data_IF_731540317786
#
_entry.id   IF_731540317786
#
_cell.length_a   1.000
_cell.length_b   1.000
_cell.length_c   1.000
_cell.angle_alpha   90.00
_cell.angle_beta   90.00
_cell.angle_gamma   90.00
#
_symmetry.space_group_name_H-M   'P 1'
#
loop_
_entity.id
_entity.type
_entity.pdbx_description
1 polymer ?
#
# COMPACT_ATOMS: atom_id res chain seq x y z
N UNK A 1 -13.14 5.33 -5.83
CA UNK A 1 -12.75 3.97 -4.90
C UNK A 1 -13.84 3.75 -4.25
N UNK A 2 -15.08 3.24 -4.91
CA UNK A 2 -16.07 3.09 -3.75
C UNK A 2 -16.20 1.80 -3.37
N UNK A 3 -16.64 1.61 -2.14
CA UNK A 3 -16.52 0.08 -1.59
C UNK A 3 -17.42 -0.97 -1.92
N UNK A 4 -17.80 -0.98 -3.26
CA UNK A 4 -18.48 -2.20 -3.43
C UNK A 4 -17.74 -3.19 -4.28
N UNK A 5 -16.49 -3.10 -4.37
CA UNK A 5 -15.60 -3.51 -5.60
C UNK A 5 -14.28 -4.15 -4.72
N UNK A 6 -13.42 -3.29 -3.65
CA UNK A 6 -12.23 -3.98 -3.20
C UNK A 6 -11.85 -4.28 -1.74
N UNK A 7 -12.42 -5.55 -1.88
CA UNK A 7 -11.96 -6.09 -0.37
C UNK A 7 -10.61 -5.79 0.78
N UNK A 8 -9.58 -5.38 -0.24
CA UNK A 8 -8.67 -4.93 0.00
C UNK A 8 -8.02 -3.15 0.42
N UNK A 9 -9.39 -2.71 0.34
CA UNK A 9 -9.64 -0.79 0.71
C UNK A 9 -9.52 -1.23 2.30
N UNK A 10 -8.43 -0.32 3.18
CA UNK A 10 -8.36 -0.28 4.86
C UNK A 10 -8.89 1.06 4.99
N UNK A 11 -8.17 2.12 4.78
CA UNK A 11 -8.45 3.61 4.46
C UNK A 11 -9.09 4.57 2.95
N UNK A 12 -9.85 5.64 3.78
CA UNK A 12 -9.20 6.86 3.14
C UNK A 12 -9.16 7.78 3.55
N UNK A 13 -7.78 8.16 3.72
CA UNK A 13 -7.41 9.63 4.44
C UNK A 13 -7.78 10.75 3.20
N UNK A 14 -7.00 11.63 3.63
CA UNK A 14 -7.59 13.35 3.34
C UNK A 14 -6.70 13.13 1.65
N UNK A 15 -5.52 13.43 1.62
CA UNK A 15 -4.91 13.14 0.07
C UNK A 15 -5.21 11.97 -0.74
N UNK A 16 -5.03 10.58 0.35
CA UNK A 16 -5.16 9.40 -1.11
C UNK A 16 -6.17 8.01 -0.52
N UNK A 17 -5.83 7.16 -0.71
CA UNK A 17 -6.58 5.59 -0.51
C UNK A 17 -5.37 4.68 -0.26
N UNK A 18 -5.55 4.47 0.90
CA UNK A 18 -4.66 2.73 1.74
C UNK A 18 -5.63 1.46 1.20
N UNK A 19 -4.94 0.76 0.42
CA UNK A 19 -5.24 -0.64 0.29
C UNK A 19 -4.13 -1.21 0.33
N UNK A 20 -4.47 -2.49 0.86
CA UNK A 20 -3.64 -3.51 0.42
C UNK A 20 -3.36 -4.28 -0.42
N UNK A 21 -2.30 -4.53 -1.34
CA UNK A 21 -1.99 -5.50 -2.15
C UNK A 21 -2.79 -6.75 -2.44
N UNK A 22 -3.66 -7.04 -3.27
CA UNK A 22 -4.56 -8.66 -3.73
C UNK A 22 -3.27 -9.50 -3.00
N UNK A 23 -1.94 -9.16 -3.79
CA UNK A 23 -0.82 -10.18 -3.87
C UNK A 23 -0.19 -9.81 -2.60
N UNK A 24 -0.33 -10.62 -1.45
CA UNK A 24 0.50 -10.43 -0.67
C UNK A 24 1.87 -11.51 -0.27
N UNK A 25 2.34 -11.69 -1.42
CA UNK A 25 3.71 -12.53 -1.60
C UNK A 25 4.88 -11.85 -0.68
N UNK A 26 5.01 -10.83 -0.73
CA UNK A 26 5.24 -9.66 0.42
C UNK A 26 4.72 -9.45 1.19
N UNK A 27 4.83 -9.81 2.63
CA UNK A 27 3.59 -9.35 3.76
C UNK A 27 3.38 -8.10 3.80
N UNK A 28 2.21 -6.99 4.28
CA UNK A 28 2.23 -6.38 4.00
C UNK A 28 1.63 -5.19 2.75
N UNK A 29 2.24 -5.52 1.62
CA UNK A 29 2.45 -4.52 0.22
C UNK A 29 0.85 -4.13 0.38
N UNK A 30 1.35 -2.48 0.68
CA UNK A 30 0.33 -1.26 0.40
C UNK A 30 0.44 -0.68 -0.85
N UNK A 31 -0.80 -0.16 -1.09
CA UNK A 31 -0.81 0.59 -2.25
C UNK A 31 -0.99 2.17 -1.49
N UNK A 32 -0.80 3.31 -1.56
CA UNK A 32 -1.25 4.54 -1.42
C UNK A 32 -1.53 5.25 -2.61
N UNK A 33 -2.81 5.14 -2.71
CA UNK A 33 -3.42 5.93 -4.36
C UNK A 33 -3.66 7.58 -3.91
N UNK A 34 -3.40 8.53 -4.70
CA UNK A 34 -3.96 10.07 -4.60
C UNK A 34 -5.17 10.29 -4.82
N UNK A 35 -6.19 10.73 -4.17
CA UNK A 35 -6.99 11.12 -4.90
C UNK A 35 -7.75 11.84 -5.71
N UNK A 36 -6.30 12.92 -6.12
CA UNK A 36 -6.83 14.00 -7.36
C UNK A 36 -5.83 13.25 -8.33
N UNK A 37 -6.94 12.61 -9.67
CA UNK A 37 -6.55 12.40 -11.38
C UNK A 37 -5.52 12.64 -11.53
N UNK A 38 -4.53 12.18 -11.02
CA UNK A 38 -2.74 12.99 -11.72
C UNK A 38 -1.89 11.63 -12.15
N UNK A 39 -1.29 11.75 -13.15
CA UNK A 39 -0.34 11.03 -13.48
C UNK A 39 1.33 10.77 -12.22
N UNK A 40 1.34 12.30 -12.23
CA UNK A 40 2.60 12.69 -11.66
C UNK A 40 2.78 13.15 -10.48
N UNK A 41 3.83 12.87 -9.08
CA UNK A 41 4.00 13.52 -8.04
C UNK A 41 3.96 15.17 -8.50
N UNK A 42 5.00 15.66 -9.62
CA UNK A 42 4.96 16.91 -9.36
C UNK A 42 3.71 18.40 -10.06
N UNK A 43 2.69 17.10 -10.61
CA UNK A 43 1.68 17.76 -11.39
C UNK A 43 0.52 18.29 -10.19
N UNK A 44 0.80 17.57 -8.81
CA UNK A 44 -0.31 18.17 -7.52
C UNK A 44 0.23 19.80 -7.34
N UNK A 45 -0.61 20.06 -6.85
CA UNK A 45 -0.72 21.95 -5.78
C UNK A 45 0.50 21.38 -4.82
N UNK A 46 0.98 22.35 -4.43
CA UNK A 46 2.32 22.39 -3.75
C UNK A 46 1.70 21.70 -2.36
N UNK A 47 0.53 22.22 -1.47
CA UNK A 47 -0.09 21.91 -0.49
C UNK A 47 -0.79 20.42 -0.20
N UNK A 48 -1.26 19.95 -1.64
CA UNK A 48 -1.36 18.84 -1.44
C UNK A 48 -0.62 17.56 -0.98
N UNK A 49 0.44 17.92 -2.60
CA UNK A 49 1.41 17.00 -2.47
C UNK A 49 2.58 17.39 -1.24
N UNK A 50 2.81 17.99 -0.63
CA UNK A 50 3.29 17.93 1.05
C UNK A 50 2.28 17.01 1.87
N UNK A 51 0.80 16.94 1.38
CA UNK A 51 0.14 16.60 2.35
C UNK A 51 0.01 14.65 2.08
N UNK A 52 0.41 14.69 0.81
CA UNK A 52 0.45 13.42 0.01
C UNK A 52 1.78 12.90 0.39
N UNK A 53 3.00 13.41 0.76
CA UNK A 53 4.23 12.78 1.24
C UNK A 53 4.06 12.71 2.46
N UNK A 54 3.31 13.23 3.18
CA UNK A 54 3.20 12.94 4.76
C UNK A 54 2.36 12.34 4.79
N UNK A 55 1.22 12.09 4.53
CA UNK A 55 0.67 10.75 4.93
C UNK A 55 0.74 9.24 4.31
N UNK A 56 1.72 9.35 3.11
CA UNK A 56 2.45 8.41 2.95
C UNK A 56 3.58 7.82 4.02
N UNK A 57 3.97 9.00 4.75
CA UNK A 57 5.33 8.37 5.15
C UNK A 57 4.46 8.14 6.84
N UNK A 58 3.45 8.49 7.35
CA UNK A 58 2.58 7.45 8.38
C UNK A 58 1.79 6.34 7.91
N UNK A 59 1.36 6.27 6.51
CA UNK A 59 1.15 5.22 6.41
C UNK A 59 2.26 3.89 6.63
N UNK A 60 3.22 4.47 5.81
CA UNK A 60 4.83 3.58 5.90
C UNK A 60 5.30 3.30 7.88
N UNK A 61 4.43 4.48 8.83
CA UNK A 61 4.91 3.77 9.93
C UNK A 61 4.34 2.89 10.75
N UNK A 62 2.82 2.77 9.87
CA UNK A 62 1.52 2.09 10.36
C UNK A 62 1.87 0.60 9.97
N UNK A 63 2.18 0.69 8.37
CA UNK A 63 2.85 -0.57 8.48
C UNK A 63 3.84 -1.39 9.15
N UNK A 64 5.11 -0.43 9.51
CA UNK A 64 5.85 -1.36 10.27
C UNK A 64 5.83 -1.28 11.57
N UNK A 65 4.68 -0.82 12.15
CA UNK A 65 4.03 -1.21 13.95
C UNK A 65 3.47 -2.43 13.27
N UNK A 66 2.38 -2.70 12.47
CA UNK A 66 1.87 -3.56 11.74
C UNK A 66 2.59 -5.19 11.92
N UNK A 67 2.84 -5.07 10.55
CA UNK A 67 3.73 -6.23 10.36
C UNK A 67 5.23 -6.52 10.36
N UNK A 68 5.52 -5.23 11.33
CA UNK A 68 7.29 -5.75 11.59
C UNK A 68 8.27 -5.73 10.82
N UNK A 69 8.80 -5.57 9.50
CA UNK A 69 9.50 -5.48 8.68
C UNK A 69 10.85 -4.93 9.42
N UNK A 70 11.98 -5.52 8.61
CA UNK A 70 13.63 -5.02 8.73
C UNK A 70 13.58 -3.84 7.92
N UNK A 71 12.86 -3.73 7.05
CA UNK A 71 13.14 -2.63 5.52
C UNK A 71 11.88 -1.94 4.88
N UNK A 72 11.94 -1.20 4.83
CA UNK A 72 10.86 -0.92 3.69
C UNK A 72 11.02 -0.54 2.28
N UNK A 73 10.65 -0.71 1.64
CA UNK A 73 10.86 -0.28 -0.04
C UNK A 73 9.46 0.75 -0.05
N UNK A 74 9.85 2.35 -0.78
CA UNK A 74 9.10 2.76 -1.23
C UNK A 74 9.26 2.93 -2.98
N UNK A 75 8.29 3.23 -3.68
CA UNK A 75 8.41 2.98 -5.32
C UNK A 75 7.33 3.92 -6.27
N UNK A 76 7.60 4.94 -6.69
CA UNK A 76 6.76 5.69 -7.23
C UNK A 76 6.84 5.33 -8.98
N UNK A 77 5.94 4.53 -9.58
CA UNK A 77 6.39 3.96 -10.77
C UNK A 77 5.70 4.36 -11.36
N UNK A 78 4.25 3.75 -11.85
CA UNK A 78 3.29 4.50 -12.17
C UNK A 78 3.70 4.25 -14.46
N UNK A 79 3.88 3.01 -14.87
CA UNK A 79 4.18 2.78 -15.94
C UNK A 79 3.11 1.76 -16.62
N UNK A 80 2.64 1.42 -15.75
CA UNK A 80 1.22 -0.40 -16.56
C UNK A 80 0.44 0.74 -16.35
N UNK A 81 0.00 1.24 -14.48
CA UNK A 81 -1.10 2.53 -14.01
C UNK A 81 -0.53 3.95 -13.95
N UNK A 82 -1.22 4.39 -14.74
CA UNK A 82 -0.39 6.23 -14.86
C UNK A 82 -1.20 6.84 -13.57
N UNK A 83 -2.06 6.40 -13.22
CA UNK A 83 -3.03 7.21 -11.96
C UNK A 83 -1.67 7.17 -10.88
N UNK A 84 -1.49 8.11 -9.98
CA UNK A 84 -0.61 8.69 -9.20
C UNK A 84 -0.53 7.28 -7.85
N UNK A 85 0.48 6.64 -7.55
CA UNK A 85 0.35 5.57 -6.46
C UNK A 85 1.99 5.37 -6.06
N UNK A 86 1.83 5.03 -4.80
CA UNK A 86 2.88 4.53 -3.72
C UNK A 86 2.70 3.19 -4.19
N UNK A 87 3.72 2.83 -4.36
CA UNK A 87 3.67 1.08 -3.72
C UNK A 87 4.64 1.02 -2.55
N UNK A 88 4.44 0.33 -1.37
CA UNK A 88 4.65 0.42 0.24
C UNK A 88 5.02 -0.90 0.06
N UNK A 89 6.23 -1.47 0.22
CA UNK A 89 6.52 -2.89 0.04
C UNK A 89 7.15 -3.45 1.22
N UNK A 90 6.65 -3.49 2.77
CA UNK A 90 7.39 -3.91 3.72
C UNK A 90 7.99 -5.38 3.57
N UNK A 91 9.56 -5.25 4.11
CA UNK A 91 11.13 -6.49 3.25
C UNK A 91 11.01 -7.18 4.68
N UNK A 92 10.83 -8.49 4.94
CA UNK A 92 11.35 -9.26 5.64
C UNK A 92 12.02 -10.30 5.75
N UNK A 93 12.96 -10.53 7.09
CA UNK A 93 14.35 -11.98 6.47
C UNK A 93 13.73 -13.12 5.88
N UNK A 94 12.51 -13.35 5.84
CA UNK A 94 12.06 -14.56 5.46
C UNK A 94 11.59 -14.21 3.96
N UNK A 95 12.12 -13.17 3.28
CA UNK A 95 11.54 -12.96 1.95
C UNK A 95 12.46 -13.78 1.08
N UNK A 96 11.61 -13.98 -0.20
CA UNK A 96 12.70 -14.75 -1.43
C UNK A 96 13.45 -13.86 -1.68
N UNK A 97 14.86 -13.46 -1.47
CA UNK A 97 16.05 -13.06 -1.78
C UNK A 97 15.15 -11.42 -1.11
N UNK A 98 15.99 -11.49 0.19
CA UNK A 98 15.20 -10.38 0.90
C UNK A 98 15.85 -8.69 1.19
N UNK A 99 17.42 -8.52 0.55
CA UNK A 99 17.91 -7.53 0.01
C UNK A 99 17.81 -7.12 -1.03
N UNK A 100 17.44 -8.10 -2.04
CA UNK A 100 16.98 -7.72 -3.74
C UNK A 100 15.43 -6.70 -3.73
N UNK A 101 15.40 -5.91 -5.18
CA UNK A 101 14.12 -5.20 -5.37
C UNK A 101 13.17 -6.54 -5.75
N UNK A 102 11.81 -6.04 -5.34
CA UNK A 102 11.21 -7.07 -5.41
C UNK A 102 10.77 -7.52 -6.99
N UNK A 103 11.07 -6.88 -7.74
CA UNK A 103 10.83 -6.58 -9.30
C UNK A 103 12.09 -8.09 -9.94
N UNK A 104 13.15 -7.80 -9.12
CA UNK A 104 13.72 -9.39 -9.81
C UNK A 104 13.21 -11.04 -9.33
N UNK A 105 12.28 -10.72 -8.98
CA UNK A 105 11.60 -12.42 -8.45
C UNK A 105 10.82 -12.57 -9.35
N UNK A 106 11.20 -13.56 -10.29
CA UNK A 106 10.28 -13.74 -11.11
C UNK A 106 8.76 -14.41 -11.01
N UNK A 107 8.78 -15.23 -9.66
CA UNK A 107 7.91 -15.92 -9.49
C UNK A 107 6.52 -14.72 -9.11
N UNK A 108 7.19 -13.47 -7.93
CA UNK A 108 6.17 -12.59 -7.79
C UNK A 108 5.40 -11.72 -9.17
N UNK A 109 6.39 -11.73 -9.58
CA UNK A 109 6.19 -10.70 -11.38
C UNK A 109 5.02 -11.68 -12.22
N UNK A 110 5.47 -13.21 -12.05
CA UNK A 110 4.51 -14.12 -12.55
C UNK A 110 3.49 -14.14 -12.22
N UNK A 111 2.96 -14.36 -10.61
CA UNK A 111 1.88 -14.15 -9.94
C UNK A 111 1.08 -13.05 -10.00
N UNK A 112 1.97 -11.76 -10.35
CA UNK A 112 1.50 -9.86 -10.47
C UNK A 112 0.27 -10.01 -11.71
N UNK A 113 1.23 -10.85 -12.88
CA UNK A 113 0.64 -10.60 -13.85
C UNK A 113 -0.43 -11.90 -14.42
N UNK A 114 -0.75 -12.90 -14.12
CA UNK A 114 -1.12 -13.65 -13.89
C UNK A 114 -2.80 -14.05 -13.04
N UNK A 115 -2.58 -12.99 -12.26
CA UNK A 115 -3.88 -12.82 -11.03
C UNK A 115 -4.09 -14.24 -10.39
N UNK A 116 -3.01 -15.15 -10.35
CA UNK A 116 -3.00 -16.92 -9.58
C UNK A 116 -2.36 -16.05 -8.87
N UNK A 117 -3.77 -15.60 -7.56
CA UNK A 117 -3.25 -15.47 -6.64
C UNK A 117 -4.27 -15.55 -5.37
N UNK A 118 -4.36 -16.76 -4.96
CA UNK A 118 -5.98 -17.05 -4.03
C UNK A 118 -5.77 -16.64 -2.44
N UNK A 119 -6.00 -15.63 -1.86
CA UNK A 119 -6.01 -15.54 -0.22
C UNK A 119 -6.65 -15.94 0.47
N UNK A 120 -6.45 -16.20 2.01
CA UNK A 120 -7.36 -17.01 3.26
C UNK A 120 -8.19 -15.30 3.38
N UNK A 121 -9.71 -15.47 3.13
CA UNK A 121 -10.46 -14.02 3.80
C UNK A 121 -9.99 -13.89 5.20
N UNK A 122 -9.52 -15.00 5.74
CA UNK A 122 -9.34 -14.46 7.26
C UNK A 122 -7.99 -13.98 7.40
N UNK A 123 -7.06 -14.50 6.39
CA UNK A 123 -5.65 -13.85 6.43
C UNK A 123 -5.50 -12.49 5.80
N UNK A 124 -6.70 -11.93 4.86
CA UNK A 124 -6.77 -10.68 4.59
C UNK A 124 -7.43 -9.80 5.43
N UNK A 125 -8.21 -10.23 6.21
CA UNK A 125 -9.42 -9.39 7.30
C UNK A 125 -8.39 -9.15 8.47
N UNK A 126 -7.39 -10.37 8.84
CA UNK A 126 -6.39 -10.08 10.09
C UNK A 126 -5.45 -8.48 9.35
N UNK A 127 -5.11 -8.80 8.05
CA UNK A 127 -4.02 -8.00 7.68
C UNK A 127 -4.57 -6.46 7.13
N UNK A 128 -5.98 -6.20 6.75
CA UNK A 128 -6.58 -4.84 7.00
C UNK A 128 -6.84 -4.70 8.28
N UNK A 129 -7.82 -4.93 9.40
CA UNK A 129 -7.67 -5.08 10.72
C UNK A 129 -6.49 -4.55 11.48
N UNK A 130 -5.17 -5.63 11.29
CA UNK A 130 -3.64 -4.57 11.79
C UNK A 130 -3.59 -3.79 11.57
N UNK A 131 -3.43 -3.33 10.13
CA UNK A 131 -3.05 -1.98 9.34
C UNK A 131 -4.10 -0.90 9.69
N UNK A 132 -5.40 -0.85 10.00
CA UNK A 132 -6.52 -0.30 9.90
C UNK A 132 -6.26 0.15 11.64
N UNK A 133 -5.62 -0.56 12.91
CA UNK A 133 -5.81 -0.67 13.93
C UNK A 133 -4.31 0.78 14.26
N UNK A 134 -3.22 0.55 13.38
CA UNK A 134 -2.25 1.25 13.16
C UNK A 134 -2.19 2.29 12.44
N UNK A 135 -2.98 2.93 11.43
CA UNK A 135 -3.84 4.24 11.07
C UNK A 135 -4.48 4.72 12.44
N UNK A 136 -4.99 4.64 12.92
CA UNK A 136 -5.83 5.05 13.67
C UNK A 136 -4.93 5.60 15.22
N UNK A 137 -3.51 5.31 14.86
CA UNK A 137 -2.78 5.63 16.06
C UNK A 137 -1.37 6.86 15.24
N UNK A 138 -1.97 6.86 13.90
CA UNK A 138 -0.76 7.50 13.20
C UNK A 138 -1.23 9.20 13.13
N UNK A 139 -0.39 10.09 12.24
CA UNK A 139 -0.61 11.38 12.34
C UNK A 139 -1.50 11.72 11.19
N UNK A 140 -2.63 11.39 11.31
CA UNK A 140 -3.28 11.35 9.32
C UNK A 140 -5.24 11.61 10.17
N UNK A 141 -5.79 12.18 9.54
CA UNK A 141 -6.82 12.04 9.23
C UNK A 141 -7.48 11.15 8.46
N UNK A 142 -8.38 10.32 9.04
CA UNK A 142 -9.31 9.41 8.46
C UNK A 142 -10.73 9.67 8.25
N UNK A 143 -10.71 9.80 7.14
CA UNK A 143 -12.14 9.88 6.21
C UNK A 143 -13.22 9.45 6.34
N UNK A 144 -12.14 7.81 6.11
CA UNK A 144 -13.26 6.44 5.64
C UNK A 144 -12.92 5.36 6.11
N UNK A 145 -13.09 4.56 6.94
CA UNK A 145 -12.64 3.96 7.39
C UNK A 145 -13.26 2.38 6.64
N UNK A 146 -12.71 1.04 6.22
CA UNK A 146 -13.44 -0.01 4.92
C UNK A 146 -13.14 -1.28 5.72
N UNK A 147 -12.94 -1.69 7.14
CA UNK A 147 -12.75 -2.45 8.34
C UNK A 147 -14.49 -2.62 8.40
#
# INVERSE_FOLDING_TARGET
MDRGENRWAVARLQSGFVALSPLQYYRGYTYFSAKTCVAELHLLERSERDLFLHEMSEVAHALVRAFGPRKMNYELLGNFVSHLHWHLVPRHDDDVRPTAPIWENLEFLRLSWTGAHEQDDSVRDAAVSALMHELERADVTIERAYV
#
